data_IF_097850180819
#
_entry.id   IF_097850180819
#
_cell.length_a   1.000
_cell.length_b   1.000
_cell.length_c   1.000
_cell.angle_alpha   90.00
_cell.angle_beta   90.00
_cell.angle_gamma   90.00
#
_symmetry.space_group_name_H-M   'P 1'
#
loop_
_entity.id
_entity.type
_entity.pdbx_description
1 polymer ?
#
# COMPACT_ATOMS: atom_id res chain seq x y z
N UNK A 1 -25.01 4.90 3.32
CA UNK A 1 -24.76 6.86 3.41
C UNK A 1 -24.30 7.37 4.69
N UNK A 2 -23.40 7.72 5.08
CA UNK A 2 -22.81 7.75 6.54
C UNK A 2 -24.12 8.83 7.29
N UNK A 3 -24.12 8.51 8.50
CA UNK A 3 -24.85 9.54 9.29
C UNK A 3 -24.61 10.74 9.46
N UNK A 4 -25.45 12.04 10.04
CA UNK A 4 -24.98 12.78 10.51
C UNK A 4 -24.12 12.53 11.78
N UNK A 5 -23.18 13.51 12.07
CA UNK A 5 -21.96 13.18 13.06
C UNK A 5 -22.53 14.17 14.25
N UNK A 6 -23.46 14.76 13.95
CA UNK A 6 -24.44 15.88 15.03
C UNK A 6 -25.91 16.38 14.44
N UNK A 7 -26.43 16.43 15.90
CA UNK A 7 -28.22 16.51 15.14
C UNK A 7 -28.98 15.57 15.50
N UNK A 8 -30.30 15.87 15.21
CA UNK A 8 -31.18 15.09 15.36
C UNK A 8 -31.36 13.64 14.31
N UNK A 9 -31.47 12.29 14.48
CA UNK A 9 -31.45 11.57 13.78
C UNK A 9 -32.77 10.21 14.29
N UNK A 10 -33.37 9.77 13.29
CA UNK A 10 -34.48 9.55 13.66
C UNK A 10 -33.88 7.59 13.50
N UNK A 11 -35.00 6.66 14.40
CA UNK A 11 -35.26 4.97 13.97
C UNK A 11 -35.18 4.94 12.59
N UNK A 12 -35.85 5.13 11.38
CA UNK A 12 -35.79 5.41 10.12
C UNK A 12 -34.11 5.42 9.45
N UNK A 13 -33.49 6.49 10.15
CA UNK A 13 -32.57 7.17 9.38
C UNK A 13 -31.18 5.94 9.36
N UNK A 14 -31.46 5.36 10.98
CA UNK A 14 -30.31 4.02 11.29
C UNK A 14 -30.81 3.08 10.48
N UNK A 15 -32.07 2.64 10.52
CA UNK A 15 -32.57 1.63 9.33
C UNK A 15 -32.70 1.46 8.04
N UNK A 16 -32.10 2.76 7.47
CA UNK A 16 -31.90 2.45 5.94
C UNK A 16 -30.20 2.46 5.72
N UNK A 17 -29.55 2.92 7.04
CA UNK A 17 -27.97 3.06 7.13
C UNK A 17 -27.57 2.11 7.28
N UNK A 18 -28.55 0.90 7.51
CA UNK A 18 -27.92 -0.28 8.02
C UNK A 18 -28.58 -1.71 6.47
N UNK A 19 -28.84 -0.74 5.69
CA UNK A 19 -29.20 -1.07 4.15
C UNK A 19 -30.69 -1.57 4.59
N UNK A 20 -31.27 -1.23 5.32
CA UNK A 20 -33.02 -1.82 5.17
C UNK A 20 -34.05 -0.74 4.57
N UNK A 21 -34.86 -0.89 4.07
CA UNK A 21 -35.90 0.17 3.62
C UNK A 21 -36.58 0.74 4.85
N UNK A 22 -36.73 1.89 4.52
CA UNK A 22 -37.78 2.71 5.93
C UNK A 22 -38.61 2.18 6.07
N UNK A 23 -38.78 1.67 7.35
CA UNK A 23 -39.90 0.31 8.23
C UNK A 23 -41.20 1.45 7.92
N UNK A 24 -41.78 0.35 7.31
CA UNK A 24 -43.49 1.26 7.28
C UNK A 24 -44.04 0.88 8.98
N UNK A 25 -44.72 1.64 8.96
CA UNK A 25 -45.99 2.00 10.56
C UNK A 25 -46.82 0.73 11.17
N UNK A 26 -45.41 0.20 11.78
CA UNK A 26 -46.02 -0.64 12.96
C UNK A 26 -45.00 -2.61 12.86
N UNK A 27 -43.61 -2.05 12.45
CA UNK A 27 -41.93 -2.12 12.85
C UNK A 27 -41.90 -2.15 14.14
N UNK A 28 -41.56 -2.75 15.16
CA UNK A 28 -41.39 -2.63 16.30
C UNK A 28 -39.64 -2.52 16.38
N UNK A 29 -39.24 -1.19 16.15
CA UNK A 29 -37.42 -1.54 15.52
C UNK A 29 -37.08 -1.28 16.77
N UNK A 30 -35.80 -1.72 17.66
CA UNK A 30 -35.05 -1.36 19.00
C UNK A 30 -33.97 -1.40 18.56
N UNK A 31 -33.58 -0.06 19.49
CA UNK A 31 -32.24 0.52 19.33
C UNK A 31 -30.89 -0.61 19.83
N UNK A 32 -31.63 -1.62 20.95
CA UNK A 32 -30.75 -2.87 21.10
C UNK A 32 -30.28 -3.33 20.03
N UNK A 33 -31.51 -4.09 19.04
CA UNK A 33 -31.24 -4.66 17.99
C UNK A 33 -30.60 -3.95 16.65
N UNK A 34 -30.19 -2.59 16.75
CA UNK A 34 -29.76 -1.99 16.08
C UNK A 34 -28.12 -1.75 16.60
N UNK A 35 -27.89 -2.05 17.41
CA UNK A 35 -26.58 -1.46 18.33
C UNK A 35 -25.48 -2.71 18.32
N UNK A 36 -26.69 -4.20 18.53
CA UNK A 36 -25.75 -5.56 18.71
C UNK A 36 -25.85 -5.95 17.94
N UNK A 37 -26.17 -5.59 16.82
CA UNK A 37 -26.21 -6.33 14.82
C UNK A 37 -27.09 -7.04 15.07
N UNK A 38 -28.26 -6.93 15.82
CA UNK A 38 -29.54 -7.92 15.80
C UNK A 38 -30.27 -7.72 14.47
N UNK A 39 -29.98 -5.80 13.69
CA UNK A 39 -30.90 -6.01 12.44
C UNK A 39 -30.08 -5.95 11.75
N UNK A 40 -28.81 -5.79 11.52
CA UNK A 40 -27.34 -6.29 10.29
C UNK A 40 -26.10 -6.25 10.98
N UNK A 41 -25.35 -7.27 10.76
CA UNK A 41 -24.28 -7.08 11.03
C UNK A 41 -23.29 -5.68 11.59
N UNK A 42 -22.80 -4.86 12.82
CA UNK A 42 -22.57 -3.70 12.35
C UNK A 42 -21.16 -3.80 11.97
N UNK A 43 -21.02 -2.93 11.03
CA UNK A 43 -19.69 -2.56 10.15
C UNK A 43 -18.07 -1.80 11.07
N UNK A 44 -17.70 -2.78 11.50
CA UNK A 44 -16.44 -2.13 12.32
C UNK A 44 -15.34 -1.55 11.56
N UNK A 45 -15.47 -0.91 10.44
CA UNK A 45 -14.48 0.00 9.84
C UNK A 45 -15.12 1.25 9.83
N UNK A 46 -16.84 1.35 10.49
CA UNK A 46 -16.88 2.61 10.49
C UNK A 46 -16.19 3.41 11.75
N UNK A 47 -15.87 4.36 11.28
CA UNK A 47 -14.95 5.16 12.67
C UNK A 47 -15.73 5.37 13.46
N UNK A 48 -16.85 5.83 13.38
CA UNK A 48 -18.46 6.05 14.77
C UNK A 48 -18.99 4.50 14.83
N UNK A 49 -19.59 3.57 15.62
CA UNK A 49 -20.25 2.51 15.77
C UNK A 49 -20.87 2.68 16.84
N UNK A 50 -21.85 1.80 16.30
CA UNK A 50 -22.82 1.59 18.57
C UNK A 50 -21.29 0.82 19.02
N UNK A 51 -21.77 1.15 20.26
CA UNK A 51 -20.59 -0.01 21.32
C UNK A 51 -21.44 -1.03 21.76
N UNK A 52 -22.55 -1.41 21.35
CA UNK A 52 -23.40 -2.52 22.18
C UNK A 52 -23.47 -2.43 23.70
N UNK A 53 -23.28 -1.83 24.62
CA UNK A 53 -23.55 -1.43 25.60
C UNK A 53 -24.60 -0.76 26.27
N UNK A 54 -25.06 -1.45 27.30
CA UNK A 54 -26.84 -0.73 27.83
C UNK A 54 -26.37 0.45 29.02
N UNK A 55 -27.22 1.29 28.85
CA UNK A 55 -28.26 1.32 27.99
C UNK A 55 -27.96 2.03 26.60
N UNK A 56 -28.81 1.76 25.82
CA UNK A 56 -28.55 2.10 24.52
C UNK A 56 -29.39 3.16 24.05
N UNK A 57 -28.25 4.19 23.31
CA UNK A 57 -29.07 5.32 23.41
C UNK A 57 -29.04 5.66 21.31
N UNK A 58 -29.67 6.72 20.91
CA UNK A 58 -29.35 7.15 19.96
C UNK A 58 -28.10 7.95 19.17
N UNK A 59 -27.29 8.49 19.94
CA UNK A 59 -25.88 9.19 20.16
C UNK A 59 -24.96 8.27 19.79
N UNK A 60 -25.33 6.73 20.04
CA UNK A 60 -23.97 5.62 19.29
C UNK A 60 -24.00 5.18 17.87
N UNK A 61 -25.18 6.22 17.19
CA UNK A 61 -25.36 6.12 16.04
C UNK A 61 -24.75 7.23 14.79
N UNK A 62 -24.29 8.45 15.72
CA UNK A 62 -23.99 9.76 14.98
C UNK A 62 -22.59 9.64 14.33
N UNK A 63 -22.89 9.34 12.92
CA UNK A 63 -21.94 9.76 12.06
C UNK A 63 -21.30 8.09 11.60
N UNK A 64 -22.24 7.30 12.22
CA UNK A 64 -22.11 5.26 11.70
C UNK A 64 -22.45 5.39 10.29
N UNK A 65 -21.40 4.68 9.91
CA UNK A 65 -21.12 4.33 8.30
C UNK A 65 -21.43 2.89 7.63
N UNK A 66 -22.46 2.43 7.54
CA UNK A 66 -22.51 1.30 7.39
C UNK A 66 -21.51 0.51 6.13
N UNK A 67 -21.55 1.62 5.37
CA UNK A 67 -20.67 1.57 3.96
C UNK A 67 -19.29 1.74 4.16
N UNK A 68 -18.79 1.95 5.32
CA UNK A 68 -17.41 2.45 5.58
C UNK A 68 -17.02 0.68 5.19
N UNK A 69 -15.74 1.26 3.88
CA UNK A 69 -15.28 -0.23 3.82
C UNK A 69 -14.14 0.44 4.88
N UNK A 70 -13.14 -1.02 4.89
CA UNK A 70 -11.74 -0.44 6.07
C UNK A 70 -11.31 0.94 5.02
N UNK A 71 -11.06 1.39 5.87
CA UNK A 71 -9.73 2.94 5.74
C UNK A 71 -8.38 1.44 6.60
N UNK A 72 -8.21 0.44 5.41
CA UNK A 72 -7.08 -0.27 5.51
C UNK A 72 -6.15 1.13 5.46
N UNK A 73 -5.62 1.17 6.47
CA UNK A 73 -4.21 2.84 6.07
C UNK A 73 -3.71 2.01 5.26
N UNK A 74 -3.64 2.51 4.29
CA UNK A 74 -2.62 2.93 3.29
C UNK A 74 -1.96 4.29 3.68
N UNK A 75 -1.48 4.11 5.49
CA UNK A 75 -0.30 4.30 6.00
C UNK A 75 0.41 3.67 4.77
N UNK A 76 0.98 4.31 3.68
CA UNK A 76 2.10 4.12 3.04
C UNK A 76 2.94 3.78 3.67
N UNK A 77 3.78 3.25 4.03
CA UNK A 77 5.06 3.13 5.52
C UNK A 77 5.64 3.25 3.78
N UNK A 78 5.77 4.66 4.11
CA UNK A 78 7.18 5.31 3.10
C UNK A 78 8.29 4.57 3.00
N UNK A 79 8.46 3.04 3.04
CA UNK A 79 9.93 2.27 3.04
C UNK A 79 10.74 3.18 2.04
N UNK A 80 12.14 3.55 2.78
CA UNK A 80 13.23 4.22 2.09
C UNK A 80 14.06 2.94 1.48
N UNK A 81 14.20 2.94 0.07
CA UNK A 81 15.07 2.54 -1.17
C UNK A 81 16.52 3.10 -0.87
N UNK A 82 17.18 2.39 -1.41
CA UNK A 82 18.95 2.85 -1.62
C UNK A 82 19.38 2.12 -2.77
N UNK A 83 20.06 2.97 -3.39
CA UNK A 83 21.27 2.34 -4.47
C UNK A 83 22.41 2.35 -4.68
N UNK A 84 22.98 2.03 -4.23
CA UNK A 84 24.54 1.82 -4.14
C UNK A 84 25.09 1.29 -5.22
N UNK A 85 26.14 2.36 -6.38
CA UNK A 85 27.18 2.29 -7.37
C UNK A 85 28.33 1.55 -6.68
N UNK A 86 28.76 0.50 -7.05
CA UNK A 86 30.31 -0.13 -7.00
C UNK A 86 30.66 -0.19 -8.39
N UNK A 87 30.45 -0.20 -9.25
CA UNK A 87 30.62 -0.61 -10.61
C UNK A 87 32.05 0.05 -11.48
N UNK A 88 32.53 0.89 -10.45
CA UNK A 88 33.94 1.69 -11.01
C UNK A 88 33.94 2.52 -11.59
N UNK A 89 32.69 3.05 -12.01
CA UNK A 89 31.87 3.83 -13.32
C UNK A 89 31.10 4.81 -12.38
N UNK A 90 30.60 6.47 -13.30
CA UNK A 90 29.45 6.63 -12.77
C UNK A 90 28.38 6.26 -13.67
N UNK A 91 27.21 5.74 -13.11
CA UNK A 91 25.69 5.67 -13.22
C UNK A 91 25.26 6.87 -13.91
N UNK A 92 24.68 7.14 -14.40
CA UNK A 92 23.82 8.06 -15.02
C UNK A 92 22.45 7.26 -15.68
N UNK A 93 21.33 7.53 -15.65
CA UNK A 93 20.26 7.47 -16.46
C UNK A 93 18.83 8.51 -16.78
N UNK A 94 18.20 8.44 -17.50
CA UNK A 94 17.20 9.40 -16.92
C UNK A 94 15.93 9.19 -16.43
N UNK A 95 15.48 8.05 -16.06
CA UNK A 95 15.20 7.88 -14.78
C UNK A 95 15.28 6.21 -14.73
N UNK A 96 14.81 5.83 -12.96
CA UNK A 96 14.76 4.59 -13.24
C UNK A 96 13.29 3.99 -12.61
N UNK A 97 12.94 2.84 -12.92
CA UNK A 97 11.16 2.17 -12.03
C UNK A 97 12.20 1.14 -11.59
N UNK A 98 11.18 0.82 -10.53
CA UNK A 98 11.54 -0.47 -9.66
C UNK A 98 10.14 -1.07 -9.74
N UNK A 99 10.00 -2.23 -10.08
CA UNK A 99 9.16 -3.24 -9.77
C UNK A 99 9.04 -4.42 -9.29
N UNK A 100 7.80 -4.44 -8.29
CA UNK A 100 7.91 -5.91 -7.81
C UNK A 100 6.78 -6.50 -8.10
N UNK A 101 6.95 -7.75 -8.22
CA UNK A 101 5.77 -9.07 -9.33
C UNK A 101 5.02 -8.36 -10.40
N UNK A 102 5.69 -7.79 -10.95
CA UNK A 102 5.10 -6.48 -12.17
C UNK A 102 4.53 -5.41 -11.81
N UNK A 103 4.65 -4.73 -10.99
CA UNK A 103 3.76 -3.62 -10.32
C UNK A 103 5.05 -2.51 -9.89
N UNK A 104 4.53 -1.41 -10.41
CA UNK A 104 5.67 -0.22 -10.32
C UNK A 104 5.44 0.15 -8.63
N UNK A 105 6.67 0.47 -8.06
CA UNK A 105 6.94 0.57 -6.83
C UNK A 105 7.77 1.65 -6.42
N UNK A 106 8.49 1.95 -7.70
CA UNK A 106 9.47 3.55 -8.12
C UNK A 106 9.35 3.69 -8.79
N UNK A 107 9.58 5.26 -9.06
CA UNK A 107 9.36 5.57 -10.77
C UNK A 107 10.06 6.83 -10.47
N UNK A 108 11.08 7.32 -10.92
CA UNK A 108 12.29 8.12 -10.22
C UNK A 108 13.30 8.65 -11.25
N UNK A 109 13.32 9.97 -11.35
CA UNK A 109 14.51 10.78 -12.07
C UNK A 109 16.28 10.40 -11.46
N UNK A 110 16.91 9.45 -11.91
CA UNK A 110 18.06 8.86 -11.22
C UNK A 110 19.08 10.09 -11.25
N UNK A 111 19.67 11.00 -10.40
CA UNK A 111 20.76 11.76 -10.30
C UNK A 111 22.32 10.65 -10.85
N UNK A 112 22.93 11.86 -11.09
CA UNK A 112 24.63 10.69 -11.71
C UNK A 112 24.72 10.53 -10.16
N UNK A 113 25.13 9.05 -10.11
CA UNK A 113 25.58 8.67 -8.84
C UNK A 113 27.10 8.05 -9.58
N UNK A 114 27.80 8.48 -8.87
CA UNK A 114 29.68 8.03 -8.84
C UNK A 114 29.81 6.71 -8.13
N UNK A 115 30.98 6.20 -8.43
CA UNK A 115 31.41 4.86 -8.03
C UNK A 115 31.25 5.25 -6.16
N UNK A 116 31.22 4.15 -5.55
CA UNK A 116 30.93 4.30 -3.67
C UNK A 116 29.53 5.27 -3.38
N UNK A 117 28.57 5.80 -4.05
CA UNK A 117 28.34 6.96 -3.98
C UNK A 117 26.55 5.96 -3.47
N UNK A 118 25.48 6.29 -3.04
CA UNK A 118 24.18 5.67 -2.61
C UNK A 118 23.54 7.47 -3.02
N UNK A 119 22.39 6.51 -3.40
CA UNK A 119 20.96 7.23 -3.29
C UNK A 119 19.78 6.67 -3.06
N UNK A 120 19.40 7.26 -2.08
CA UNK A 120 18.11 7.09 -0.95
C UNK A 120 16.79 7.36 -2.40
N UNK A 121 15.92 7.01 -2.06
CA UNK A 121 14.65 6.92 -3.09
C UNK A 121 13.62 6.22 -1.74
N UNK A 122 11.87 6.63 -2.15
CA UNK A 122 11.18 6.36 -1.68
C UNK A 122 10.07 5.27 -2.22
N UNK A 123 9.24 4.67 -1.24
CA UNK A 123 9.08 3.50 -2.40
C UNK A 123 7.17 3.52 -1.88
N UNK A 124 6.57 3.09 -2.53
CA UNK A 124 4.70 2.97 -2.56
C UNK A 124 4.75 1.75 -1.54
N UNK A 125 5.85 1.01 -1.72
CA UNK A 125 5.42 -0.55 -0.98
C UNK A 125 5.25 -0.15 0.48
N UNK A 126 4.32 -0.91 0.58
CA UNK A 126 4.06 -1.31 1.94
C UNK A 126 4.55 -2.50 2.52
N UNK A 127 4.78 -2.42 3.74
CA UNK A 127 5.49 -3.73 4.83
C UNK A 127 5.21 -5.22 4.79
N UNK A 128 3.81 -5.29 4.18
CA UNK A 128 3.57 -6.94 3.87
C UNK A 128 3.49 -7.50 2.74
N UNK A 129 3.09 -6.90 1.87
CA UNK A 129 2.56 -6.90 -0.03
C UNK A 129 3.29 -7.93 -0.36
N UNK A 130 4.70 -8.62 -0.41
CA UNK A 130 5.74 -9.31 -0.77
C UNK A 130 6.04 -9.93 -0.14
N UNK A 131 5.66 -11.16 0.35
CA UNK A 131 6.61 -12.34 1.23
C UNK A 131 7.65 -13.36 -0.04
N UNK A 132 7.70 -13.39 -0.72
CA UNK A 132 8.61 -13.14 -1.88
C UNK A 132 8.01 -12.60 -2.99
N UNK A 133 8.93 -12.76 -4.28
CA UNK A 133 8.90 -11.89 -5.13
C UNK A 133 10.01 -11.78 -6.38
N UNK A 134 9.93 -11.35 -7.29
CA UNK A 134 10.52 -11.14 -8.81
C UNK A 134 10.39 -9.51 -8.60
N UNK A 135 11.64 -8.74 -8.72
CA UNK A 135 11.86 -7.73 -8.50
C UNK A 135 12.99 -7.29 -10.06
N UNK A 136 12.15 -5.95 -10.31
CA UNK A 136 13.16 -5.29 -12.11
C UNK A 136 13.42 -4.49 -11.66
N UNK A 137 14.39 -4.19 -12.13
CA UNK A 137 14.85 -2.34 -12.21
C UNK A 137 15.87 -2.12 -13.62
N UNK A 138 14.64 -1.08 -13.84
CA UNK A 138 14.94 -0.80 -15.41
C UNK A 138 15.21 0.43 -15.33
N UNK A 139 16.83 0.33 -16.03
CA UNK A 139 17.42 1.86 -16.58
C UNK A 139 17.00 2.75 -17.60
N UNK A 140 16.27 3.82 -17.91
CA UNK A 140 16.10 4.36 -18.98
C UNK A 140 17.22 5.45 -19.91
N UNK A 141 17.29 5.53 -20.83
CA UNK A 141 17.98 6.52 -21.49
C UNK A 141 18.77 7.30 -20.83
N UNK A 142 19.90 7.50 -21.89
CA UNK A 142 21.38 6.92 -21.95
C UNK A 142 21.78 6.51 -20.67
N UNK A 143 22.12 5.22 -20.49
CA UNK A 143 22.81 4.45 -19.34
C UNK A 143 23.98 5.04 -19.70
N UNK A 144 25.09 5.50 -18.73
CA UNK A 144 26.40 6.07 -18.66
C UNK A 144 26.84 5.00 -17.54
N UNK A 145 27.65 4.22 -17.91
CA UNK A 145 28.64 3.45 -16.87
C UNK A 145 28.39 2.26 -16.27
N UNK A 146 26.98 1.69 -17.33
CA UNK A 146 26.95 0.53 -17.10
C UNK A 146 26.96 -0.83 -18.41
N UNK A 147 26.93 -1.57 -18.26
CA UNK A 147 27.08 -3.06 -19.52
C UNK A 147 26.48 -4.13 -19.15
N UNK A 148 25.92 -4.90 -19.96
CA UNK A 148 25.30 -6.10 -19.53
C UNK A 148 26.20 -7.50 -18.95
N UNK A 149 27.74 -6.90 -18.49
CA UNK A 149 28.82 -7.27 -17.66
C UNK A 149 27.99 -7.38 -15.83
N UNK A 150 27.47 -5.53 -16.09
CA UNK A 150 27.36 -5.41 -14.38
C UNK A 150 25.99 -6.45 -14.26
N UNK A 151 25.79 -6.46 -12.63
CA UNK A 151 24.88 -6.98 -11.95
C UNK A 151 24.22 -6.09 -10.60
N UNK A 152 23.30 -6.16 -9.82
CA UNK A 152 23.26 -5.73 -9.60
C UNK A 152 22.22 -6.82 -7.93
N UNK A 153 22.26 -7.17 -7.01
CA UNK A 153 21.52 -7.67 -6.18
C UNK A 153 20.89 -6.62 -5.53
N UNK A 154 19.40 -6.82 -4.70
CA UNK A 154 18.84 -6.08 -4.16
C UNK A 154 18.10 -7.25 -2.98
N UNK A 155 19.14 -6.54 -1.83
CA UNK A 155 18.20 -7.53 -0.62
C UNK A 155 17.16 -6.95 -0.48
N UNK A 156 16.16 -7.70 -0.47
CA UNK A 156 14.36 -7.36 0.12
C UNK A 156 14.18 -8.53 0.37
N UNK A 157 14.79 -9.07 1.92
CA UNK A 157 14.72 -10.06 2.47
C UNK A 157 15.73 -10.93 2.41
N UNK A 158 15.55 -12.15 3.50
CA UNK A 158 16.96 -13.35 3.37
C UNK A 158 16.78 -13.84 2.36
N UNK A 159 18.25 -14.23 1.73
CA UNK A 159 18.18 -14.91 0.16
C UNK A 159 17.88 -13.95 -1.23
N UNK A 160 18.21 -13.41 -1.59
CA UNK A 160 18.08 -12.89 -3.12
C UNK A 160 19.05 -13.31 -3.70
N UNK A 161 18.61 -13.34 -5.38
CA UNK A 161 19.24 -13.59 -5.97
C UNK A 161 20.20 -12.66 -6.72
N UNK A 162 21.20 -12.40 -7.37
CA UNK A 162 21.65 -11.84 -8.29
C UNK A 162 21.26 -11.76 -9.73
N UNK A 163 21.00 -10.07 -10.10
CA UNK A 163 20.56 -10.31 -11.01
C UNK A 163 21.06 -9.28 -12.23
N UNK A 164 21.53 -9.99 -13.45
CA UNK A 164 22.23 -9.40 -14.24
C UNK A 164 21.54 -8.36 -15.60
N UNK A 165 22.52 -7.65 -15.78
CA UNK A 165 21.58 -6.54 -16.67
C UNK A 165 21.90 -6.70 -18.16
N UNK A 166 20.43 -6.92 -18.91
CA UNK A 166 19.90 -6.99 -20.29
C UNK A 166 19.94 -6.18 -20.51
N UNK A 167 20.46 -5.53 -22.11
CA UNK A 167 20.03 -4.79 -23.06
C UNK A 167 18.62 -4.86 -23.69
N UNK A 168 17.53 -3.88 -23.23
CA UNK A 168 16.52 -4.59 -24.02
C UNK A 168 15.88 -3.12 -25.36
N UNK A 169 16.54 -2.54 -25.56
CA UNK A 169 16.56 -1.53 -26.25
C UNK A 169 16.58 -0.32 -25.56
N UNK A 170 15.01 -0.04 -25.04
CA UNK A 170 14.94 1.11 -24.33
C UNK A 170 15.23 1.35 -23.18
N UNK A 171 15.49 0.03 -22.29
CA UNK A 171 16.67 0.74 -21.06
C UNK A 171 17.58 -0.70 -20.83
N UNK A 172 18.42 -0.48 -20.04
CA UNK A 172 19.46 -1.79 -19.61
C UNK A 172 18.04 -2.53 -18.18
N UNK A 173 17.81 -3.50 -18.41
CA UNK A 173 16.83 -4.16 -17.38
C UNK A 173 17.74 -5.60 -16.45
N UNK A 174 17.85 -5.51 -15.08
CA UNK A 174 18.10 -6.67 -14.02
C UNK A 174 16.94 -7.03 -14.14
N UNK A 175 16.82 -8.30 -13.43
CA UNK A 175 15.96 -9.08 -12.55
C UNK A 175 16.47 -10.15 -11.54
N UNK A 176 15.81 -10.04 -10.28
CA UNK A 176 16.01 -10.35 -9.14
C UNK A 176 14.75 -11.47 -8.43
N UNK A 177 14.94 -12.68 -7.89
CA UNK A 177 13.95 -12.98 -7.05
C UNK A 177 14.81 -12.85 -5.51
N UNK A 178 13.53 -12.54 -4.63
CA UNK A 178 13.87 -12.58 -3.42
C UNK A 178 12.66 -13.61 -2.61
N UNK A 179 13.19 -14.16 -1.84
CA UNK A 179 12.76 -15.02 -0.59
C UNK A 179 12.71 -14.44 0.51
N UNK A 180 11.38 -14.49 1.63
CA UNK A 180 11.16 -14.07 3.07
C UNK A 180 10.61 -12.43 2.74
N UNK A 181 10.14 -12.11 3.69
CA UNK A 181 9.43 -10.72 4.14
C UNK A 181 10.71 -9.53 4.04
N UNK A 182 9.94 -8.11 3.37
CA UNK A 182 10.57 -7.38 3.08
C UNK A 182 10.44 -6.14 3.77
N UNK A 183 11.41 -5.49 4.08
CA UNK A 183 11.46 -4.07 4.76
C UNK A 183 11.40 -3.12 4.02
N UNK A 184 12.70 -3.45 3.36
CA UNK A 184 13.02 -2.13 2.27
C UNK A 184 13.85 -2.92 1.31
N UNK A 185 14.11 -1.84 -0.05
CA UNK A 185 14.67 -2.47 -1.56
C UNK A 185 15.96 -1.76 -0.98
N UNK A 186 17.11 -2.40 -1.05
CA UNK A 186 18.63 -2.17 -0.96
C UNK A 186 19.24 -2.52 -2.47
N UNK A 187 19.20 -1.63 -3.12
CA UNK A 187 20.27 -2.46 -4.93
C UNK A 187 21.67 -1.81 -4.47
N UNK A 188 22.37 -2.81 -4.86
CA UNK A 188 23.90 -2.30 -5.16
C UNK A 188 24.04 -3.14 -6.30
N UNK A 189 25.23 -2.40 -7.47
CA UNK A 189 24.89 -1.97 -8.64
C UNK A 189 26.79 -2.63 -8.57
N UNK A 190 27.28 -3.87 -9.38
CA UNK A 190 28.82 -4.05 -9.12
C UNK A 190 29.11 -4.69 -10.70
#
# INVERSE_FOLDING_TARGET
>A
MALPTSGPISMGDIYVELGQPKPVSGLSISLRSASTGGIRTINNNSLRKPDGLTPHSMSEFLGYNHTAVSSGGGGGTVNTGSVLNMTGHTISATYMAIKANGTNVAYITLPTLAHGAIFNFNTSYTNLIFSNGTFVLDLYTPTVGLTTSNYFYTTAGSNSTNGYFSNTGSSLRGTVTSSGPQYAINITIK
#
